data_IF_525461913729
#
_entry.id   IF_525461913729
#
_cell.length_a   1.000
_cell.length_b   1.000
_cell.length_c   1.000
_cell.angle_alpha   90.00
_cell.angle_beta   90.00
_cell.angle_gamma   90.00
#
_symmetry.space_group_name_H-M   'P 1'
#
loop_
_entity.id
_entity.type
_entity.pdbx_description
1 polymer ?
#
# COMPACT_ATOMS: atom_id res chain seq x y z
N UNK A 1 8.55 -22.51 -10.18
CA UNK A 1 8.68 -22.31 -9.03
C UNK A 1 7.72 -20.70 -8.20
N UNK A 2 7.33 -20.73 -7.36
CA UNK A 2 6.26 -20.04 -6.71
C UNK A 2 7.45 -18.91 -6.01
N UNK A 3 6.71 -17.77 -6.41
CA UNK A 3 7.34 -16.19 -6.24
C UNK A 3 6.70 -16.24 -5.06
N UNK A 4 7.35 -14.89 -4.07
CA UNK A 4 7.09 -14.00 -3.28
C UNK A 4 7.23 -12.61 -3.63
N UNK A 5 6.18 -12.22 -2.57
CA UNK A 5 5.95 -10.69 -3.37
C UNK A 5 5.63 -10.15 -2.21
N UNK A 6 6.03 -8.61 -2.09
CA UNK A 6 5.95 -7.60 -0.90
C UNK A 6 5.00 -6.16 -1.54
N UNK A 7 4.12 -6.10 -1.05
CA UNK A 7 3.62 -4.66 -1.20
C UNK A 7 3.79 -3.96 -0.11
N UNK A 8 4.52 -2.99 -0.28
CA UNK A 8 4.31 -1.90 0.76
C UNK A 8 3.63 -0.62 0.46
N UNK A 9 1.89 -0.29 1.52
CA UNK A 9 1.57 0.48 1.60
C UNK A 9 1.68 1.69 2.50
N UNK A 10 1.07 2.97 2.73
CA UNK A 10 0.72 3.23 3.31
C UNK A 10 -0.59 4.26 3.90
N UNK A 11 -0.88 4.63 4.78
CA UNK A 11 -2.01 5.15 4.70
C UNK A 11 -2.08 6.39 5.84
N UNK A 12 -3.16 7.15 5.50
CA UNK A 12 -3.35 8.09 7.23
C UNK A 12 -3.33 7.90 8.22
N UNK A 13 -2.65 8.72 9.06
CA UNK A 13 -3.00 8.27 10.61
C UNK A 13 -5.01 8.88 10.45
N UNK A 14 -5.26 7.74 11.13
CA UNK A 14 -6.80 7.92 11.68
C UNK A 14 -7.83 7.23 10.81
N UNK A 15 -6.59 6.38 9.90
CA UNK A 15 -7.64 5.20 9.22
C UNK A 15 -7.53 3.86 9.86
N UNK A 16 -8.83 3.40 9.49
CA UNK A 16 -9.25 2.21 10.31
C UNK A 16 -8.45 0.64 9.60
N UNK A 17 -7.41 0.36 10.74
CA UNK A 17 -5.76 -0.39 10.27
C UNK A 17 -6.41 -1.36 9.73
N UNK A 18 -7.67 -2.01 10.68
CA UNK A 18 -8.37 -3.28 10.17
C UNK A 18 -8.61 -3.65 9.08
N UNK A 19 -9.32 -2.54 8.76
CA UNK A 19 -10.43 -2.47 7.40
C UNK A 19 -9.13 -2.37 6.02
N UNK A 20 -8.45 -1.43 6.69
CA UNK A 20 -7.05 -1.52 5.45
C UNK A 20 -6.34 -3.07 5.51
N UNK A 21 -6.33 -3.68 6.18
CA UNK A 21 -5.64 -4.96 5.79
C UNK A 21 -6.63 -5.84 5.49
N UNK A 22 -8.11 -5.58 5.85
CA UNK A 22 -8.85 -6.79 5.24
C UNK A 22 -9.06 -5.78 3.62
N UNK A 23 -8.93 -4.85 3.50
CA UNK A 23 -8.91 -4.54 1.83
C UNK A 23 -7.77 -5.22 1.14
N UNK A 24 -6.77 -5.07 1.62
CA UNK A 24 -5.46 -5.19 1.37
C UNK A 24 -5.62 -7.15 0.97
N UNK A 25 -5.74 -7.72 1.81
CA UNK A 25 -6.36 -9.17 1.76
C UNK A 25 -6.93 -9.74 0.70
N UNK A 26 -8.09 -9.04 0.77
CA UNK A 26 -9.22 -9.10 -0.39
C UNK A 26 -9.16 -8.62 -2.24
N UNK A 27 -8.29 -7.58 -1.87
CA UNK A 27 -7.78 -7.18 -3.24
C UNK A 27 -6.46 -8.30 -3.73
N UNK A 28 -6.02 -8.50 -2.93
CA UNK A 28 -4.85 -9.48 -3.33
C UNK A 28 -5.72 -11.01 -3.99
N UNK A 29 -6.29 -11.17 -2.84
CA UNK A 29 -6.68 -12.73 -3.13
C UNK A 29 -7.66 -12.26 -4.68
N UNK A 30 -8.00 -11.62 -5.62
CA UNK A 30 -8.90 -11.69 -6.77
C UNK A 30 -8.00 -11.29 -7.93
N UNK A 31 -6.78 -11.36 -7.37
CA UNK A 31 -5.65 -11.29 -8.07
C UNK A 31 -5.56 -12.84 -9.02
N UNK A 32 -5.49 -13.66 -10.41
CA UNK A 32 -5.40 -14.95 -10.88
C UNK A 32 -3.78 -14.99 -10.44
N UNK A 33 -2.76 -14.64 -10.46
CA UNK A 33 -1.76 -14.85 -10.04
C UNK A 33 -1.40 -14.73 -8.74
N UNK A 34 -2.12 -14.43 -7.65
CA UNK A 34 -1.85 -14.68 -6.62
C UNK A 34 -2.32 -16.10 -6.12
N UNK A 35 -1.95 -16.87 -5.06
CA UNK A 35 -1.80 -18.63 -4.63
C UNK A 35 -2.79 -17.79 -3.28
N UNK A 36 -3.96 -18.68 -3.19
CA UNK A 36 -4.91 -18.78 -2.63
C UNK A 36 -5.85 -20.15 -2.08
N UNK A 37 -5.64 -21.26 -2.64
CA UNK A 37 -6.40 -22.15 -2.58
C UNK A 37 -5.59 -22.73 -1.86
N UNK A 38 -4.40 -22.39 -0.90
CA UNK A 38 -3.79 -23.82 0.03
C UNK A 38 -2.36 -24.54 -0.33
N UNK A 39 -1.89 -24.03 -1.81
CA UNK A 39 -1.03 -24.74 -2.17
C UNK A 39 0.24 -24.29 -1.62
N UNK A 40 0.03 -22.46 -0.98
CA UNK A 40 0.99 -22.16 0.06
C UNK A 40 0.25 -20.93 0.67
N UNK A 41 1.87 -19.99 1.60
CA UNK A 41 0.84 -19.48 2.08
C UNK A 41 -0.34 -17.90 1.54
N UNK A 42 -1.08 -17.88 2.10
CA UNK A 42 -2.40 -17.17 1.93
C UNK A 42 -2.01 -15.56 1.75
N UNK A 43 -2.37 -14.77 0.95
CA UNK A 43 -2.36 -13.18 1.08
C UNK A 43 -2.30 -12.98 2.67
N UNK A 44 -1.08 -12.02 3.29
CA UNK A 44 -1.26 -11.18 4.58
C UNK A 44 -0.99 -9.68 4.79
N UNK A 45 -1.63 -9.29 5.08
CA UNK A 45 -1.63 -8.03 5.66
C UNK A 45 -1.42 -7.87 6.77
N UNK A 46 -0.25 -6.84 6.62
CA UNK A 46 1.00 -6.61 7.87
C UNK A 46 0.89 -5.56 8.40
N UNK A 47 0.13 -4.94 9.80
CA UNK A 47 0.45 -3.86 10.39
C UNK A 47 1.73 -3.39 10.36
N UNK A 48 3.17 -2.74 10.06
CA UNK A 48 4.35 -3.06 10.02
C UNK A 48 4.63 -1.98 11.29
N UNK A 49 3.96 -0.94 11.30
CA UNK A 49 4.41 0.37 11.96
C UNK A 49 4.31 1.57 11.75
N UNK A 50 4.29 2.60 12.52
CA UNK A 50 3.65 4.06 12.53
C UNK A 50 4.93 4.78 11.81
N UNK A 51 4.76 5.42 10.79
CA UNK A 51 5.62 5.65 10.04
C UNK A 51 5.81 7.50 10.22
N UNK A 52 6.78 8.55 9.75
CA UNK A 52 6.64 9.83 9.95
C UNK A 52 5.63 10.32 9.29
N UNK A 53 4.97 9.87 8.22
CA UNK A 53 3.98 10.36 7.60
C UNK A 53 3.29 9.07 7.00
N UNK A 54 2.80 8.31 7.88
CA UNK A 54 1.66 7.39 7.82
C UNK A 54 1.99 5.98 8.63
N UNK A 55 0.93 5.35 8.43
CA UNK A 55 0.50 4.15 8.93
C UNK A 55 1.23 3.28 8.18
N UNK A 56 2.10 2.31 8.71
CA UNK A 56 2.70 1.20 7.65
C UNK A 56 2.29 0.13 7.05
N UNK A 57 2.30 -0.35 6.12
CA UNK A 57 1.37 -1.73 5.93
C UNK A 57 2.53 -2.48 4.98
N UNK A 58 2.99 -3.90 4.70
CA UNK A 58 2.99 -4.77 3.93
C UNK A 58 1.91 -5.75 3.49
N UNK A 59 1.75 -6.08 2.67
CA UNK A 59 0.77 -7.28 1.61
C UNK A 59 1.72 -8.16 0.64
N UNK A 60 1.59 -8.89 1.66
CA UNK A 60 2.81 -10.28 1.13
C UNK A 60 1.76 -11.70 0.63
N UNK A 61 2.16 -11.71 -0.91
CA UNK A 61 1.90 -12.58 -1.10
C UNK A 61 2.72 -14.25 -2.05
N UNK A 62 2.05 -14.69 -1.96
CA UNK A 62 2.61 -15.66 -3.18
C UNK A 62 1.67 -15.73 -4.51
N UNK A 63 2.71 -15.59 -5.13
CA UNK A 63 2.51 -16.25 -6.61
C UNK A 63 2.85 -17.04 -7.91
N UNK A 64 2.10 -17.69 -8.89
CA UNK A 64 2.36 -18.95 -9.75
C UNK A 64 4.04 -18.94 -10.15
N UNK A 65 4.14 -17.55 -10.92
CA UNK A 65 4.85 -17.31 -11.58
C UNK A 65 6.14 -16.27 -11.35
N UNK A 66 7.43 -16.51 -10.73
CA UNK A 66 7.98 -15.37 -10.11
C UNK A 66 8.19 -14.54 -11.31
N UNK A 67 8.31 -14.79 -12.53
CA UNK A 67 8.43 -14.00 -14.14
C UNK A 67 7.85 -12.45 -13.99
N UNK A 68 6.41 -12.95 -13.24
CA UNK A 68 5.43 -11.92 -13.87
C UNK A 68 5.42 -10.67 -12.24
N UNK A 69 6.52 -11.13 -11.65
CA UNK A 69 6.37 -10.56 -10.55
C UNK A 69 5.57 -8.52 -10.81
N UNK A 70 6.63 -8.05 -11.49
CA UNK A 70 6.32 -6.64 -11.54
C UNK A 70 5.08 -6.27 -12.07
N UNK A 71 4.49 -7.37 -13.02
CA UNK A 71 3.05 -7.13 -13.69
C UNK A 71 1.83 -7.21 -12.53
N UNK A 72 2.08 -8.72 -11.73
CA UNK A 72 1.52 -8.52 -10.70
C UNK A 72 1.53 -7.49 -9.56
N UNK A 73 3.00 -6.99 -9.27
CA UNK A 73 2.65 -5.47 -8.57
C UNK A 73 2.11 -4.56 -8.74
N UNK A 74 1.93 -4.49 -10.36
CA UNK A 74 1.68 -3.03 -10.73
C UNK A 74 -0.35 -3.29 -10.71
N UNK A 75 -0.58 -4.80 -10.98
CA UNK A 75 -1.98 -4.64 -11.03
C UNK A 75 -2.26 -4.72 -9.41
N UNK A 76 -2.03 -5.10 -8.73
CA UNK A 76 -2.24 -5.00 -7.31
C UNK A 76 -2.37 -3.65 -6.75
N UNK A 77 -0.86 -2.96 -7.12
CA UNK A 77 -1.07 -1.25 -6.60
C UNK A 77 -1.99 -0.11 -7.42
N UNK A 78 -2.68 -0.87 -8.35
CA UNK A 78 -3.99 -0.59 -8.99
C UNK A 78 -5.33 -0.64 -8.47
N UNK A 79 -5.36 -1.90 -7.83
CA UNK A 79 -6.43 -2.27 -7.66
C UNK A 79 -6.75 -1.64 -6.30
N UNK A 80 -5.79 -1.77 -5.77
CA UNK A 80 -5.59 -0.77 -4.35
C UNK A 80 -5.78 0.24 -4.14
N UNK A 81 -5.16 1.34 -5.49
CA UNK A 81 -5.85 2.75 -5.30
C UNK A 81 -7.14 2.83 -5.71
N UNK A 82 -8.05 1.85 -6.20
CA UNK A 82 -9.21 1.84 -6.83
C UNK A 82 -9.39 1.64 -5.45
N UNK A 83 -9.62 0.67 -4.56
CA UNK A 83 -10.61 0.21 -3.80
C UNK A 83 -10.15 1.43 -2.72
N UNK A 84 -8.96 1.93 -2.53
CA UNK A 84 -8.81 2.82 -0.70
C UNK A 84 -9.66 4.00 -1.65
N UNK A 85 -9.94 4.46 -2.89
CA UNK A 85 -10.69 5.52 -3.51
C UNK A 85 -11.90 5.24 -3.03
N UNK A 86 -12.21 4.29 -2.96
CA UNK A 86 -14.35 3.94 -3.10
C UNK A 86 -14.29 3.80 -1.52
N UNK A 87 -13.18 3.88 -0.66
CA UNK A 87 -13.43 3.58 1.00
C UNK A 87 -12.77 4.30 1.45
N UNK A 88 -13.00 5.91 0.73
CA UNK A 88 -12.17 6.57 1.48
C UNK A 88 -10.95 6.82 2.60
N UNK A 89 -10.21 5.70 2.15
CA UNK A 89 -8.68 5.69 2.52
C UNK A 89 -7.87 6.34 1.67
N UNK A 90 -7.25 7.33 2.58
CA UNK A 90 -6.08 8.03 2.36
C UNK A 90 -4.74 7.38 1.94
N UNK A 91 -3.89 7.77 0.92
CA UNK A 91 -2.35 7.53 1.18
C UNK A 91 -2.00 9.14 1.18
N UNK A 92 -1.24 9.60 2.05
CA UNK A 92 -0.54 10.52 2.35
C UNK A 92 0.52 10.44 1.55
N UNK A 93 1.14 12.04 0.88
CA UNK A 93 1.79 12.13 0.97
C UNK A 93 3.01 12.25 1.78
N UNK A 94 4.48 12.89 1.14
CA UNK A 94 5.56 12.48 2.47
C UNK A 94 5.32 13.69 2.87
N UNK A 95 5.16 13.99 4.31
CA UNK A 95 5.17 14.98 4.82
C UNK A 95 6.73 15.50 5.50
N UNK A 96 7.51 16.49 5.25
CA UNK A 96 8.58 16.61 5.25
C UNK A 96 8.69 17.86 6.20
N UNK A 97 9.69 17.99 7.37
CA UNK A 97 9.57 19.04 7.83
C UNK A 97 10.65 19.76 7.56
N UNK A 98 10.16 21.05 6.21
CA UNK A 98 10.88 21.42 5.43
C UNK A 98 10.88 22.72 5.75
N UNK A 99 10.33 23.25 6.97
CA UNK A 99 10.53 24.63 7.05
C UNK A 99 9.85 25.77 6.19
N UNK A 100 8.73 25.52 5.73
CA UNK A 100 8.51 25.75 4.39
C UNK A 100 8.35 27.79 5.22
N UNK A 101 7.78 27.90 6.20
CA UNK A 101 7.67 28.44 6.28
C UNK A 101 8.66 29.55 5.82
N UNK A 102 9.41 29.85 6.20
CA UNK A 102 10.02 30.65 5.93
C UNK A 102 10.91 30.86 4.60
N UNK A 103 11.12 29.81 3.55
CA UNK A 103 10.85 29.84 2.59
C UNK A 103 9.22 30.37 1.97
N UNK A 104 8.80 30.32 2.36
CA UNK A 104 7.29 30.84 2.01
C UNK A 104 7.66 32.50 2.07
N UNK A 105 7.72 32.71 3.58
CA UNK A 105 7.72 34.14 3.53
C UNK A 105 8.28 34.77 2.76
N UNK A 106 9.44 34.57 2.18
CA UNK A 106 10.09 35.21 0.94
C UNK A 106 9.60 34.83 -0.68
N UNK A 107 8.61 33.97 -0.51
CA UNK A 107 8.53 33.48 -1.56
C UNK A 107 6.99 34.05 -1.53
N UNK A 108 6.25 33.94 -0.88
CA UNK A 108 4.97 34.28 -0.50
C UNK A 108 4.92 35.38 -0.62
N UNK A 109 5.87 35.90 -0.30
CA UNK A 109 6.26 37.35 -1.08
C UNK A 109 5.87 37.50 -2.29
N UNK A 110 6.40 36.88 -2.82
CA UNK A 110 6.72 36.58 -3.60
C UNK A 110 5.92 35.61 -3.96
N UNK A 111 4.80 35.29 -3.71
CA UNK A 111 3.99 34.07 -4.00
C UNK A 111 3.21 34.20 -3.53
#
# INVERSE_FOLDING_TARGET
>A
PYGRLIVKIGVSYGSDIKKVAEILEETANLHDQVISDGRASPPKALFMGFGDSSLDFELRVRIVDIKKRYDVLSDLNFAINERFASENIVIPFPQRDLHIKDWSEESKKKK
#
